data_IF_358124780139
#
_entry.id   IF_358124780139
#
_cell.length_a   1.000
_cell.length_b   1.000
_cell.length_c   1.000
_cell.angle_alpha   90.00
_cell.angle_beta   90.00
_cell.angle_gamma   90.00
#
_symmetry.space_group_name_H-M   'P 1'
#
loop_
_entity.id
_entity.type
_entity.pdbx_description
1 polymer ?
#
# COMPACT_ATOMS: atom_id res chain seq x y z
N UNK A 1 12.66 -31.20 10.45
CA UNK A 1 13.16 -30.15 10.18
C UNK A 1 14.35 -29.85 9.15
N UNK A 2 13.48 -29.20 8.42
CA UNK A 2 14.18 -28.76 7.21
C UNK A 2 16.30 -27.51 7.60
N UNK A 3 16.95 -28.37 8.15
CA UNK A 3 18.04 -27.65 8.12
C UNK A 3 19.02 -27.27 7.43
N UNK A 4 18.62 -27.35 5.88
CA UNK A 4 19.15 -26.01 5.15
C UNK A 4 18.64 -25.21 5.05
N UNK A 5 17.35 -25.05 4.88
CA UNK A 5 16.65 -23.88 5.01
C UNK A 5 16.42 -22.92 6.57
N UNK A 6 16.78 -23.73 7.66
CA UNK A 6 17.19 -23.22 8.48
C UNK A 6 18.23 -22.73 8.70
N UNK A 7 19.73 -22.78 8.38
CA UNK A 7 20.99 -22.57 8.26
C UNK A 7 20.87 -21.30 7.27
N UNK A 8 20.17 -21.56 6.36
CA UNK A 8 19.92 -19.80 5.40
C UNK A 8 19.43 -18.87 5.86
N UNK A 9 17.80 -19.15 6.78
CA UNK A 9 17.44 -18.07 7.53
C UNK A 9 18.21 -17.67 8.62
N UNK A 10 19.11 -18.51 9.17
CA UNK A 10 19.82 -18.29 10.42
C UNK A 10 20.99 -17.19 9.71
N UNK A 11 21.61 -17.52 8.85
CA UNK A 11 22.35 -16.60 8.24
C UNK A 11 21.86 -15.13 7.15
N UNK A 12 20.26 -14.98 7.10
CA UNK A 12 20.17 -13.72 6.44
C UNK A 12 19.40 -13.03 7.78
N UNK A 13 19.14 -13.65 8.67
CA UNK A 13 19.38 -12.76 10.17
C UNK A 13 19.61 -11.75 10.55
N UNK A 14 20.57 -11.97 10.80
CA UNK A 14 21.69 -10.61 10.98
C UNK A 14 21.13 -9.37 10.24
N UNK A 15 21.37 -9.79 8.94
CA UNK A 15 21.38 -8.85 8.33
C UNK A 15 20.32 -7.73 8.10
N UNK A 16 19.05 -8.63 7.78
CA UNK A 16 18.01 -7.88 8.36
C UNK A 16 17.81 -7.16 9.70
N UNK A 17 18.02 -7.83 10.87
CA UNK A 17 18.38 -7.15 12.38
C UNK A 17 18.99 -5.58 11.63
N UNK A 18 19.90 -5.77 11.20
CA UNK A 18 20.82 -4.73 10.78
C UNK A 18 20.28 -3.81 10.25
N UNK A 19 19.37 -3.56 8.58
CA UNK A 19 18.62 -3.30 7.95
C UNK A 19 17.50 -2.36 8.91
N UNK A 20 16.41 -3.62 10.04
CA UNK A 20 15.55 -2.89 11.04
C UNK A 20 16.31 -2.00 12.17
N UNK A 21 17.24 -1.79 12.09
CA UNK A 21 18.20 -1.09 13.16
C UNK A 21 18.02 0.52 12.54
N UNK A 22 18.95 0.22 10.87
CA UNK A 22 19.10 1.51 10.18
C UNK A 22 18.10 1.93 9.09
N UNK A 23 17.36 1.30 8.71
CA UNK A 23 15.90 1.67 8.01
C UNK A 23 14.50 1.54 8.49
N UNK A 24 14.78 1.13 9.65
CA UNK A 24 13.36 0.74 10.85
C UNK A 24 12.96 2.25 11.24
N UNK A 25 11.76 2.33 12.01
CA UNK A 25 11.11 3.23 12.64
C UNK A 25 12.01 4.09 13.49
N UNK A 26 12.26 5.55 13.51
CA UNK A 26 13.09 6.06 14.38
C UNK A 26 11.58 6.55 15.30
N UNK A 27 12.30 7.13 16.55
CA UNK A 27 11.22 7.84 17.69
C UNK A 27 10.43 6.88 18.36
N UNK A 28 10.27 5.41 17.97
CA UNK A 28 9.49 4.28 18.39
C UNK A 28 10.24 3.47 19.44
N UNK A 29 11.84 3.28 19.31
CA UNK A 29 12.65 2.78 19.92
C UNK A 29 12.45 2.56 21.36
N UNK A 30 12.43 2.97 21.59
CA UNK A 30 11.81 2.72 23.41
C UNK A 30 11.15 1.36 23.76
N UNK A 31 10.85 0.86 22.36
CA UNK A 31 9.99 -0.42 22.59
C UNK A 31 11.06 -1.48 22.08
N UNK A 32 11.37 -2.12 23.05
CA UNK A 32 12.12 -3.34 22.65
C UNK A 32 11.38 -4.53 22.03
N UNK A 33 11.46 -3.58 20.31
CA UNK A 33 10.88 -4.87 19.34
C UNK A 33 12.36 -5.77 19.62
N UNK A 34 11.87 -6.70 19.82
CA UNK A 34 13.22 -8.16 20.14
C UNK A 34 12.53 -8.77 19.11
N UNK A 35 12.72 -8.29 17.63
CA UNK A 35 12.74 -9.34 16.50
C UNK A 35 13.91 -10.50 16.94
N UNK A 36 13.44 -11.18 17.61
CA UNK A 36 14.14 -12.62 17.41
C UNK A 36 13.26 -13.25 16.86
N UNK A 37 13.50 -13.48 15.81
CA UNK A 37 13.11 -14.29 14.78
C UNK A 37 13.84 -15.94 15.52
N UNK A 38 13.02 -16.41 15.82
CA UNK A 38 12.77 -17.92 15.98
C UNK A 38 13.34 -18.78 14.43
N UNK A 39 14.61 -19.25 14.39
CA UNK A 39 14.45 -19.70 13.02
C UNK A 39 14.28 -20.96 12.94
N UNK A 40 13.30 -21.67 13.59
CA UNK A 40 13.29 -23.24 13.76
C UNK A 40 11.85 -22.84 12.78
N UNK A 41 11.80 -24.21 11.69
CA UNK A 41 10.91 -24.71 11.01
C UNK A 41 9.84 -25.86 11.61
N UNK A 42 8.65 -25.51 11.43
CA UNK A 42 8.01 -26.91 11.43
C UNK A 42 7.51 -27.32 10.40
N UNK A 43 7.01 -28.85 10.57
CA UNK A 43 7.16 -29.66 8.96
C UNK A 43 6.44 -28.90 8.33
N UNK A 44 5.31 -27.76 8.74
CA UNK A 44 4.11 -27.22 7.87
C UNK A 44 5.09 -25.51 7.03
N UNK A 45 6.28 -25.99 7.13
CA UNK A 45 6.79 -24.63 7.17
C UNK A 45 7.15 -23.69 7.61
N UNK A 46 6.64 -23.00 8.66
CA UNK A 46 6.48 -22.28 9.70
C UNK A 46 7.88 -21.83 10.26
N UNK A 47 8.17 -20.53 10.74
CA UNK A 47 9.28 -19.94 11.19
C UNK A 47 7.91 -19.75 12.67
N UNK A 48 8.56 -20.59 13.70
CA UNK A 48 7.86 -19.35 14.93
C UNK A 48 8.02 -19.06 15.68
N UNK A 49 8.03 -17.62 16.18
CA UNK A 49 8.57 -17.11 17.24
C UNK A 49 7.55 -16.83 18.53
N UNK A 50 8.10 -17.61 19.87
CA UNK A 50 6.99 -17.55 20.96
C UNK A 50 7.32 -15.89 21.69
N UNK A 51 8.19 -14.76 21.11
CA UNK A 51 9.02 -14.03 22.00
C UNK A 51 8.54 -12.34 21.74
N UNK A 52 7.78 -11.93 21.33
CA UNK A 52 7.58 -10.63 21.25
C UNK A 52 5.64 -10.71 21.61
N UNK A 53 5.63 -10.49 22.83
CA UNK A 53 4.33 -9.99 23.47
C UNK A 53 4.77 -8.75 23.04
N UNK A 54 4.19 -7.77 22.77
CA UNK A 54 3.63 -6.87 22.39
C UNK A 54 2.16 -6.91 22.48
N UNK A 55 1.33 -6.28 23.53
CA UNK A 55 0.23 -7.05 22.97
C UNK A 55 -0.19 -6.48 21.26
N UNK A 56 -1.20 -6.98 20.51
CA UNK A 56 -1.62 -7.37 19.35
C UNK A 56 -0.50 -6.87 18.38
N UNK A 57 0.94 -7.20 18.77
CA UNK A 57 2.06 -7.79 17.87
C UNK A 57 2.67 -9.23 18.17
N UNK A 58 2.76 -9.69 16.61
CA UNK A 58 3.34 -11.14 16.68
C UNK A 58 4.19 -11.10 15.28
N UNK A 59 5.48 -11.14 16.30
CA UNK A 59 6.64 -11.84 15.17
C UNK A 59 6.63 -13.26 14.35
N UNK A 60 6.79 -12.96 13.02
CA UNK A 60 7.20 -14.74 12.72
C UNK A 60 6.62 -14.78 11.46
N UNK A 61 6.58 -15.70 10.47
CA UNK A 61 5.97 -16.48 9.64
C UNK A 61 5.10 -17.20 9.60
N UNK A 62 3.68 -16.33 8.89
CA UNK A 62 2.17 -17.12 9.02
C UNK A 62 1.99 -17.20 7.25
N UNK A 63 1.09 -18.70 7.43
CA UNK A 63 0.09 -18.59 6.17
C UNK A 63 -0.99 -19.21 6.22
N UNK A 64 -2.11 -18.71 5.89
CA UNK A 64 -3.15 -19.27 5.98
C UNK A 64 -3.00 -21.17 6.17
N UNK A 65 -4.02 -21.99 6.61
CA UNK A 65 -4.25 -23.21 6.82
C UNK A 65 -4.10 -23.98 5.38
N UNK A 66 -3.67 -24.62 4.97
CA UNK A 66 -3.67 -25.48 3.81
C UNK A 66 -5.19 -26.07 3.82
N UNK A 67 -5.61 -26.09 2.49
CA UNK A 67 -6.57 -26.49 1.61
C UNK A 67 -5.93 -28.15 0.80
N UNK A 68 -6.01 -28.82 1.09
CA UNK A 68 -5.81 -30.18 0.15
C UNK A 68 -6.24 -30.14 -1.10
N UNK A 69 -7.83 -30.00 -1.28
CA UNK A 69 -8.60 -29.96 -2.01
C UNK A 69 -8.83 -28.77 -3.05
N UNK A 70 -7.61 -27.75 -2.94
CA UNK A 70 -7.35 -26.48 -3.22
C UNK A 70 -7.26 -27.19 -4.98
N UNK A 71 -7.78 -26.16 -5.80
CA UNK A 71 -7.48 -26.43 -7.15
C UNK A 71 -7.14 -24.80 -7.88
N UNK A 72 -6.34 -25.42 -9.00
CA UNK A 72 -6.34 -23.71 -9.82
C UNK A 72 -7.18 -23.26 -10.81
N UNK A 73 -7.96 -22.32 -10.37
CA UNK A 73 -9.13 -21.76 -10.83
C UNK A 73 -9.76 -21.27 -12.34
N UNK A 74 -8.16 -20.79 -12.71
CA UNK A 74 -7.76 -19.73 -13.74
C UNK A 74 -7.12 -20.53 -14.75
N UNK A 75 -6.92 -19.70 -15.97
CA UNK A 75 -5.86 -20.24 -17.08
C UNK A 75 -5.75 -21.26 -17.63
N UNK A 76 -4.78 -22.29 -17.84
CA UNK A 76 -4.57 -23.10 -18.86
C UNK A 76 -4.54 -24.52 -17.51
N UNK A 77 -4.27 -24.61 -16.69
CA UNK A 77 -4.00 -25.10 -15.44
C UNK A 77 -5.41 -25.80 -14.66
N UNK A 78 -6.34 -24.75 -15.03
CA UNK A 78 -8.04 -24.83 -14.76
C UNK A 78 -8.53 -26.23 -14.41
N UNK A 79 -8.92 -26.42 -12.74
CA UNK A 79 -8.86 -27.83 -12.78
C UNK A 79 -8.20 -29.01 -11.60
N UNK A 80 -6.38 -28.46 -12.58
CA UNK A 80 -5.69 -28.95 -11.68
C UNK A 80 -5.49 -28.75 -9.94
N UNK A 81 -4.76 -30.04 -9.13
CA UNK A 81 -4.70 -29.41 -8.22
C UNK A 81 -3.73 -28.37 -7.93
N UNK A 82 -3.77 -27.60 -6.88
CA UNK A 82 -2.42 -26.31 -6.60
C UNK A 82 -1.45 -26.98 -6.54
N UNK A 83 -0.10 -26.72 -6.56
CA UNK A 83 1.06 -27.28 -6.56
C UNK A 83 1.60 -26.68 -4.98
N UNK A 84 2.33 -27.44 -4.32
CA UNK A 84 3.03 -27.50 -3.65
C UNK A 84 4.43 -27.29 -3.52
N UNK A 85 5.40 -27.57 -5.02
CA UNK A 85 6.66 -26.94 -5.19
C UNK A 85 6.23 -26.10 -6.24
N UNK A 86 7.37 -25.84 -6.42
CA UNK A 86 7.51 -24.60 -7.74
C UNK A 86 7.57 -25.92 -9.23
N UNK A 87 6.69 -25.59 -10.15
CA UNK A 87 6.72 -26.02 -11.87
C UNK A 87 8.35 -26.02 -12.30
N UNK A 88 8.89 -26.26 -12.36
CA UNK A 88 10.09 -25.81 -13.08
C UNK A 88 10.21 -24.84 -14.36
N UNK A 89 8.89 -25.24 -15.41
CA UNK A 89 8.58 -23.94 -16.11
C UNK A 89 7.96 -22.58 -15.80
N UNK A 90 8.02 -22.45 -14.18
CA UNK A 90 6.97 -21.33 -14.06
C UNK A 90 7.72 -20.72 -12.99
N UNK A 91 9.17 -21.18 -12.72
CA UNK A 91 9.77 -20.98 -11.94
C UNK A 91 10.58 -19.70 -11.44
N UNK A 92 11.03 -18.99 -13.19
CA UNK A 92 11.22 -17.90 -13.39
C UNK A 92 10.28 -17.05 -12.72
N UNK A 93 9.17 -16.67 -13.28
CA UNK A 93 7.79 -15.91 -13.57
C UNK A 93 7.56 -15.65 -11.84
N UNK A 94 7.21 -17.11 -11.24
CA UNK A 94 7.02 -17.53 -9.80
C UNK A 94 8.22 -16.48 -8.75
N UNK A 95 9.40 -16.92 -9.47
CA UNK A 95 10.46 -15.77 -8.75
C UNK A 95 10.24 -14.00 -8.38
N UNK A 96 9.84 -13.87 -10.08
CA UNK A 96 9.91 -13.02 -10.30
C UNK A 96 8.40 -11.61 -9.55
N UNK A 97 7.49 -12.47 -9.74
CA UNK A 97 6.47 -12.21 -9.33
C UNK A 97 6.63 -12.34 -7.22
N UNK A 98 7.27 -13.28 -6.33
CA UNK A 98 7.69 -13.18 -5.43
C UNK A 98 8.42 -11.84 -5.02
N UNK A 99 9.60 -11.45 -5.30
CA UNK A 99 10.64 -10.60 -5.32
C UNK A 99 9.70 -9.40 -5.91
N UNK A 100 9.08 -8.97 -6.58
CA UNK A 100 8.42 -7.47 -6.57
C UNK A 100 7.33 -7.51 -5.37
N UNK A 101 6.99 -8.77 -5.32
CA UNK A 101 6.12 -8.22 -3.71
C UNK A 101 6.63 -8.04 -2.77
N UNK A 102 7.94 -9.07 -2.81
CA UNK A 102 8.50 -9.04 -1.47
C UNK A 102 9.83 -7.66 -1.36
N UNK A 103 9.56 -6.77 -2.30
CA UNK A 103 10.53 -5.65 -2.25
C UNK A 103 9.60 -4.34 -1.65
N UNK A 104 8.41 -4.67 -1.92
CA UNK A 104 7.14 -3.38 -1.57
C UNK A 104 7.29 -3.57 -0.09
N UNK A 105 7.51 -3.95 0.56
CA UNK A 105 7.05 -4.72 2.20
C UNK A 105 8.26 -3.79 2.86
N UNK A 106 9.69 -4.33 2.68
CA UNK A 106 10.89 -2.76 3.69
C UNK A 106 10.30 -1.57 3.11
N UNK A 107 10.12 -1.46 1.94
CA UNK A 107 10.28 0.21 1.57
C UNK A 107 8.81 0.93 2.16
N UNK A 108 8.05 0.13 2.66
CA UNK A 108 7.13 0.81 3.49
C UNK A 108 7.16 1.32 4.78
N UNK A 109 8.79 0.40 5.00
CA UNK A 109 8.72 0.59 6.70
C UNK A 109 9.68 1.96 6.47
N UNK A 110 10.30 1.86 5.31
CA UNK A 110 11.66 2.71 4.91
C UNK A 110 11.20 4.35 4.70
N UNK A 111 9.81 4.06 4.12
CA UNK A 111 9.27 5.66 3.68
C UNK A 111 8.55 6.20 5.12
N UNK A 112 8.51 5.42 5.81
CA UNK A 112 7.63 5.62 7.30
C UNK A 112 8.28 5.60 8.34
N UNK A 113 9.75 5.72 8.29
CA UNK A 113 10.70 5.25 9.31
C UNK A 113 10.71 6.84 10.36
N UNK A 114 10.19 7.68 9.55
CA UNK A 114 10.49 9.23 11.17
C UNK A 114 9.29 9.66 11.08
N UNK A 115 8.55 9.16 11.14
CA UNK A 115 6.70 9.23 11.55
C UNK A 115 6.97 9.61 12.92
N UNK A 116 7.61 8.78 13.56
CA UNK A 116 7.63 8.62 15.27
C UNK A 116 7.86 9.82 15.60
N UNK A 117 8.43 11.00 15.12
CA UNK A 117 9.13 12.07 15.74
C UNK A 117 8.06 13.26 15.60
N UNK A 118 7.12 12.77 15.11
CA UNK A 118 6.29 14.10 14.58
C UNK A 118 4.71 13.32 15.04
N UNK A 119 4.48 12.30 15.37
CA UNK A 119 3.07 11.68 15.80
C UNK A 119 2.16 12.33 16.50
N UNK A 120 0.68 12.38 16.25
CA UNK A 120 -0.65 12.95 16.37
C UNK A 120 -0.80 12.61 18.10
N UNK A 121 -0.55 11.84 18.08
CA UNK A 121 -1.40 10.59 19.13
C UNK A 121 -0.48 9.72 19.50
N UNK A 122 -0.21 9.32 21.21
CA UNK A 122 -0.29 7.98 21.58
C UNK A 122 -0.90 6.64 20.22
N UNK A 123 -1.89 6.96 20.37
CA UNK A 123 -3.23 5.88 19.23
C UNK A 123 -2.22 5.47 17.98
N UNK A 124 -2.29 7.03 17.27
CA UNK A 124 -1.33 7.14 16.04
C UNK A 124 -0.07 6.81 15.89
N UNK A 125 1.03 6.72 17.22
CA UNK A 125 2.02 6.41 17.36
C UNK A 125 2.15 4.82 17.37
N UNK A 126 1.13 4.75 18.31
CA UNK A 126 0.99 2.76 17.72
C UNK A 126 0.68 2.04 17.17
N UNK A 127 -0.58 2.45 16.06
CA UNK A 127 -0.89 2.22 14.80
C UNK A 127 0.47 1.88 13.37
N UNK A 128 1.23 3.69 13.88
CA UNK A 128 2.08 3.15 12.89
C UNK A 128 3.10 2.07 13.12
N UNK A 129 3.77 2.05 14.42
CA UNK A 129 4.69 1.12 14.77
C UNK A 129 4.31 -0.45 14.71
N UNK A 130 2.58 -0.73 14.51
CA UNK A 130 1.66 -1.83 14.41
C UNK A 130 2.30 -2.44 12.83
N UNK A 131 1.61 -1.40 11.89
CA UNK A 131 1.76 -1.35 10.13
C UNK A 131 3.41 -1.51 10.40
N UNK A 132 3.83 -1.02 10.56
CA UNK A 132 5.49 -1.48 10.36
C UNK A 132 6.07 -2.16 10.68
N UNK A 133 5.65 -3.20 11.86
CA UNK A 133 5.79 -4.86 12.05
C UNK A 133 5.36 -5.56 11.28
N UNK A 134 4.07 -5.28 10.63
CA UNK A 134 3.29 -6.20 9.93
C UNK A 134 4.24 -5.89 8.55
N UNK A 135 4.71 -5.03 8.54
CA UNK A 135 5.24 -4.77 6.73
C UNK A 135 6.55 -5.65 7.36
N UNK A 136 7.43 -5.68 8.15
CA UNK A 136 8.66 -6.26 7.98
C UNK A 136 8.15 -7.68 8.54
N UNK A 137 7.76 -8.22 8.71
CA UNK A 137 7.13 -9.68 8.76
C UNK A 137 6.51 -10.16 7.71
N UNK A 138 5.93 -9.48 6.52
CA UNK A 138 5.26 -9.12 5.32
C UNK A 138 6.74 -9.94 4.62
N UNK A 139 7.65 -8.64 4.65
CA UNK A 139 8.80 -8.70 3.74
C UNK A 139 9.60 -10.70 4.76
N UNK A 140 9.53 -10.91 5.45
CA UNK A 140 9.97 -12.09 6.24
C UNK A 140 9.43 -13.58 5.56
N UNK A 141 7.93 -12.90 5.33
CA UNK A 141 7.27 -13.83 4.85
C UNK A 141 7.87 -14.31 2.78
N UNK A 142 8.06 -12.86 2.30
CA UNK A 142 8.65 -13.81 1.21
C UNK A 142 9.81 -14.24 0.80
N UNK A 143 10.37 -13.44 1.89
CA UNK A 143 12.35 -14.05 2.20
C UNK A 143 12.19 -15.60 2.43
N UNK A 144 11.28 -15.98 3.48
CA UNK A 144 11.19 -17.90 3.01
C UNK A 144 10.75 -18.35 1.90
N UNK A 145 9.45 -17.89 1.34
CA UNK A 145 9.44 -18.76 0.12
C UNK A 145 10.56 -18.30 -0.80
N UNK A 146 11.14 -17.61 -0.59
CA UNK A 146 12.41 -17.76 -1.64
C UNK A 146 13.59 -18.63 -0.87
N UNK A 147 13.80 -18.59 -0.04
CA UNK A 147 14.65 -19.45 0.98
C UNK A 147 14.55 -21.13 0.65
N UNK A 148 12.87 -21.24 1.10
CA UNK A 148 12.56 -22.65 0.65
C UNK A 148 12.40 -23.15 -0.68
N UNK A 149 12.00 -22.38 -1.55
CA UNK A 149 11.50 -22.63 -3.10
C UNK A 149 11.95 -22.44 -4.05
N UNK A 150 13.37 -21.68 -3.95
CA UNK A 150 14.00 -20.90 -5.14
C UNK A 150 15.64 -21.36 -5.01
N UNK A 151 16.36 -21.92 -4.19
CA UNK A 151 17.28 -22.50 -3.65
C UNK A 151 18.15 -21.00 -3.65
N UNK A 152 19.76 -21.25 -4.21
CA UNK A 152 20.78 -20.19 -4.38
C UNK A 152 19.96 -19.06 -4.91
N UNK A 153 19.26 -18.91 -5.94
CA UNK A 153 18.58 -17.85 -6.53
C UNK A 153 18.02 -17.55 -5.42
N UNK A 154 16.79 -17.92 -5.06
CA UNK A 154 16.26 -17.37 -3.99
C UNK A 154 16.90 -16.44 -2.70
N UNK A 155 18.34 -16.98 -2.49
CA UNK A 155 18.48 -16.49 -1.35
C UNK A 155 19.50 -14.80 -1.62
N UNK A 156 20.03 -15.63 -3.08
CA UNK A 156 20.72 -13.94 -4.19
C UNK A 156 19.48 -12.43 -3.83
N UNK A 157 18.45 -13.46 -4.13
CA UNK A 157 17.49 -12.16 -4.19
C UNK A 157 17.26 -11.47 -2.78
N UNK A 158 16.47 -12.53 -2.20
CA UNK A 158 16.68 -12.16 -0.38
C UNK A 158 17.47 -11.04 -0.08
N UNK A 159 19.03 -11.51 -0.62
CA UNK A 159 20.22 -10.16 -0.15
C UNK A 159 20.09 -9.23 -0.34
N UNK A 160 19.39 -9.23 -1.74
CA UNK A 160 19.51 -8.35 -2.80
C UNK A 160 18.34 -7.22 -2.25
N UNK A 161 17.21 -7.71 -1.67
CA UNK A 161 15.82 -6.99 -0.98
C UNK A 161 16.53 -6.06 -0.03
N UNK A 162 17.20 -6.50 0.84
CA UNK A 162 18.07 -5.57 2.10
C UNK A 162 18.96 -4.57 1.44
N UNK A 163 19.52 -4.64 0.08
CA UNK A 163 20.34 -3.54 0.25
C UNK A 163 20.46 -2.64 -0.96
N UNK A 164 18.69 -2.57 -1.56
CA UNK A 164 17.61 -1.74 -2.43
C UNK A 164 17.25 -0.80 -0.92
N UNK A 165 17.05 0.24 -1.31
CA UNK A 165 16.87 1.92 -0.25
C UNK A 165 15.78 2.41 -1.24
N UNK A 166 14.51 2.91 -0.15
CA UNK A 166 13.63 3.52 -0.63
C UNK A 166 14.30 5.14 -1.05
N UNK A 167 13.87 5.34 -1.99
CA UNK A 167 14.83 7.09 -2.65
C UNK A 167 16.43 6.97 -2.85
N UNK A 168 17.06 5.89 -3.00
CA UNK A 168 18.48 5.17 -3.50
C UNK A 168 18.75 5.81 -4.46
N UNK A 169 19.91 6.88 -4.74
CA UNK A 169 20.24 6.96 -5.84
C UNK A 169 20.61 6.09 -7.31
N UNK A 170 21.58 4.95 -6.20
CA UNK A 170 21.70 3.97 -6.59
C UNK A 170 21.67 2.51 -6.35
N UNK A 171 20.41 2.07 -5.35
CA UNK A 171 19.82 1.17 -5.63
C UNK A 171 18.45 1.46 -4.95
N UNK A 172 17.67 1.63 -5.79
CA UNK A 172 16.26 2.27 -5.68
C UNK A 172 15.26 0.82 -5.32
N UNK A 173 14.05 0.97 -4.39
CA UNK A 173 13.25 -0.11 -4.84
C UNK A 173 12.90 -0.31 -5.94
N UNK A 174 12.10 -1.73 -6.25
CA UNK A 174 11.52 -1.71 -7.69
C UNK A 174 10.76 -1.06 -8.63
N UNK A 175 9.78 -1.13 -7.36
CA UNK A 175 8.77 0.35 -8.36
C UNK A 175 8.93 1.38 -7.70
N UNK A 176 8.73 2.68 -8.71
CA UNK A 176 8.97 3.66 -8.85
C UNK A 176 8.46 4.80 -7.30
N UNK A 177 6.93 4.13 -7.44
CA UNK A 177 6.33 4.85 -6.04
C UNK A 177 6.41 4.19 -4.36
N UNK A 178 7.32 2.98 -4.35
CA UNK A 178 8.29 3.12 -2.89
C UNK A 178 9.37 3.18 -2.97
N UNK A 179 9.84 4.98 -3.96
CA UNK A 179 11.11 5.36 -3.61
C UNK A 179 10.57 7.02 -3.40
N UNK A 180 9.12 7.09 -3.22
CA UNK A 180 8.62 8.40 -3.05
C UNK A 180 9.22 8.76 -1.33
N UNK A 181 9.23 9.95 -1.15
CA UNK A 181 8.80 10.32 0.49
C UNK A 181 7.57 10.15 1.14
N UNK A 182 7.48 9.80 2.63
CA UNK A 182 6.24 9.60 3.17
C UNK A 182 6.88 11.29 4.42
N UNK A 183 6.75 12.42 4.05
CA UNK A 183 7.11 13.41 4.88
C UNK A 183 6.42 13.86 5.92
N UNK A 184 5.28 13.71 6.10
CA UNK A 184 4.44 13.74 7.17
C UNK A 184 2.77 12.96 7.03
N UNK A 185 2.45 13.05 8.09
CA UNK A 185 1.35 12.15 8.80
C UNK A 185 -0.34 12.49 7.18
N UNK A 186 -0.80 13.33 7.13
CA UNK A 186 -1.11 13.55 5.91
C UNK A 186 -0.90 12.36 4.87
N UNK A 187 0.47 12.78 4.50
CA UNK A 187 1.09 11.25 3.37
C UNK A 187 0.83 9.99 4.38
N UNK A 188 1.03 9.50 5.05
CA UNK A 188 1.01 8.76 5.54
C UNK A 188 -0.43 7.71 5.65
N UNK A 189 -1.33 8.90 5.73
CA UNK A 189 -2.91 8.63 6.14
C UNK A 189 -3.27 7.80 4.42
N UNK A 190 -2.87 8.91 3.50
CA UNK A 190 -3.06 9.00 2.33
C UNK A 190 -2.62 7.46 1.36
N UNK A 191 -1.17 6.90 2.25
CA UNK A 191 -0.08 6.10 1.58
C UNK A 191 -1.21 5.07 2.32
N UNK A 192 -1.37 4.79 3.23
CA UNK A 192 -2.11 3.19 3.71
C UNK A 192 -3.00 3.38 3.24
N UNK A 193 -4.09 4.32 2.67
CA UNK A 193 -5.52 4.37 2.56
C UNK A 193 -5.26 4.30 0.86
N UNK A 194 -4.12 4.40 0.38
CA UNK A 194 -4.12 4.04 -1.84
C UNK A 194 -3.12 2.94 -1.77
N UNK A 195 -1.85 3.24 -1.55
CA UNK A 195 -0.89 2.26 -1.37
C UNK A 195 -1.19 0.59 -0.92
N UNK A 196 -2.01 0.75 0.17
CA UNK A 196 -1.81 -0.71 0.96
C UNK A 196 -3.04 -0.71 0.42
N UNK A 197 -3.82 -0.06 -0.10
CA UNK A 197 -5.74 -0.93 -0.82
C UNK A 197 -4.79 -1.36 -2.18
N UNK A 198 -3.74 -1.27 -2.97
CA UNK A 198 -3.23 -1.81 -4.25
C UNK A 198 -2.64 -3.13 -3.31
N UNK A 199 -1.92 -3.37 -2.20
CA UNK A 199 -1.45 -3.95 -2.09
C UNK A 199 -2.91 -5.18 -1.54
N UNK A 200 -3.91 -4.91 -1.16
CA UNK A 200 -5.13 -5.75 -1.00
C UNK A 200 -5.28 -5.75 -2.31
N UNK A 201 -5.68 -5.38 -3.45
CA UNK A 201 -5.36 -5.89 -4.83
C UNK A 201 -4.53 -6.84 -5.37
N UNK A 202 -3.44 -6.48 -5.12
CA UNK A 202 -2.45 -7.73 -5.86
C UNK A 202 -2.44 -8.62 -5.27
N UNK A 203 -2.49 -8.75 -3.76
CA UNK A 203 -2.79 -9.76 -2.91
C UNK A 203 -3.73 -10.73 -2.89
N UNK A 204 -4.71 -10.51 -3.00
CA UNK A 204 -5.60 -10.89 -3.68
C UNK A 204 -5.66 -11.22 -5.04
N UNK A 205 -5.20 -11.37 -5.87
CA UNK A 205 -5.07 -12.13 -7.26
C UNK A 205 -3.78 -13.03 -6.85
N UNK A 206 -2.53 -12.75 -6.46
CA UNK A 206 -1.75 -14.21 -5.67
C UNK A 206 -2.23 -14.62 -5.02
N UNK A 207 -3.22 -14.61 -4.41
CA UNK A 207 -3.96 -15.78 -3.34
C UNK A 207 -4.57 -16.22 -4.17
N UNK A 208 -4.63 -15.86 -5.65
CA UNK A 208 -5.61 -17.15 -6.46
C UNK A 208 -4.56 -17.87 -7.77
N UNK A 209 -3.30 -17.68 -6.60
CA UNK A 209 -1.93 -18.39 -7.50
C UNK A 209 -2.08 -19.83 -7.32
N UNK A 210 -1.69 -20.91 -8.15
CA UNK A 210 -1.69 -22.05 -8.15
C UNK A 210 -0.29 -22.31 -7.67
N UNK A 211 0.72 -22.03 -6.96
CA UNK A 211 1.30 -21.98 -6.49
C UNK A 211 1.23 -21.96 -5.03
N UNK A 212 0.29 -22.93 -4.49
CA UNK A 212 -0.15 -22.75 -2.97
C UNK A 212 0.25 -22.25 -1.68
N UNK A 213 2.16 -22.22 -1.61
CA UNK A 213 2.75 -22.04 -0.71
C UNK A 213 2.12 -20.30 -0.57
N UNK A 214 2.65 -19.47 -1.80
CA UNK A 214 2.68 -17.71 -2.38
C UNK A 214 1.42 -17.82 -1.84
N UNK A 215 -0.28 -18.29 -2.20
CA UNK A 215 -1.34 -18.48 -2.29
C UNK A 215 -1.31 -18.20 -0.77
N UNK A 216 -1.45 -19.26 -0.15
CA UNK A 216 -1.51 -19.01 1.59
C UNK A 216 -0.58 -18.25 2.06
N UNK A 217 0.50 -17.75 2.01
CA UNK A 217 0.92 -16.52 2.59
C UNK A 217 0.09 -15.22 2.34
N UNK A 218 -0.40 -15.17 0.63
CA UNK A 218 -1.50 -13.70 0.54
C UNK A 218 -2.21 -13.91 0.85
N UNK A 219 -2.82 -15.17 1.38
CA UNK A 219 -4.34 -14.74 2.25
C UNK A 219 -4.53 -14.41 3.89
N UNK A 220 -3.11 -14.99 4.46
CA UNK A 220 -2.50 -14.96 5.35
C UNK A 220 -2.07 -12.78 5.70
N UNK A 221 -1.13 -12.33 4.87
CA UNK A 221 -0.88 -11.33 4.97
C UNK A 221 -2.45 -10.16 4.34
N UNK A 222 -3.26 -10.75 3.46
CA UNK A 222 -5.02 -9.89 3.83
C UNK A 222 -5.47 -9.62 4.79
N UNK A 223 -5.35 -10.34 5.56
CA UNK A 223 -6.09 -10.53 7.64
C UNK A 223 -5.53 -9.07 7.83
N UNK A 224 -4.22 -8.38 7.68
CA UNK A 224 -3.45 -7.76 8.25
C UNK A 224 -3.42 -6.14 7.57
N UNK A 225 -3.48 -6.39 6.05
CA UNK A 225 -3.59 -5.34 5.05
C UNK A 225 -5.19 -4.79 5.20
N UNK A 226 -6.09 -5.16 6.07
CA UNK A 226 -7.34 -4.59 7.04
C UNK A 226 -7.22 -3.74 7.74
N UNK A 227 -6.32 -3.95 8.68
CA UNK A 227 -6.16 -3.17 9.62
C UNK A 227 -5.07 -1.53 8.91
N UNK A 228 -4.32 -2.22 7.87
CA UNK A 228 -3.22 -0.45 7.20
C UNK A 228 -4.66 0.44 6.75
N UNK A 229 -5.60 -0.43 6.08
CA UNK A 229 -6.39 0.65 5.25
C UNK A 229 -7.05 1.02 6.19
N UNK A 230 -7.99 0.58 7.30
CA UNK A 230 -8.74 1.19 8.23
C UNK A 230 -7.82 2.13 9.23
N UNK A 231 -6.35 2.29 9.39
CA UNK A 231 -6.09 3.32 9.63
C UNK A 231 -5.38 4.76 9.03
N UNK A 232 -5.28 3.95 7.19
CA UNK A 232 -5.38 5.25 6.37
C UNK A 232 -6.95 6.77 6.48
N UNK A 233 -7.62 5.13 6.02
CA UNK A 233 -9.43 5.57 6.04
C UNK A 233 -9.72 6.49 7.23
N UNK A 234 -9.54 6.40 8.42
CA UNK A 234 -10.01 6.58 9.63
C UNK A 234 -9.20 7.74 9.78
N UNK A 235 -7.87 7.92 9.41
CA UNK A 235 -6.62 8.98 9.99
C UNK A 235 -6.84 10.11 8.44
N UNK A 236 -7.21 10.06 7.52
CA UNK A 236 -7.80 11.07 6.58
C UNK A 236 -9.10 11.65 7.10
N UNK A 237 -9.99 10.74 7.47
CA UNK A 237 -11.05 11.08 7.85
C UNK A 237 -11.71 11.98 8.99
N UNK A 238 -10.63 11.45 10.27
CA UNK A 238 -10.38 12.39 11.33
C UNK A 238 -9.67 13.44 11.54
N UNK A 239 -8.39 13.77 9.97
CA UNK A 239 -7.81 15.12 9.80
C UNK A 239 -9.37 15.70 8.71
N UNK A 240 -10.19 15.35 8.07
CA UNK A 240 -11.07 15.82 7.40
C UNK A 240 -12.30 16.98 8.24
N UNK A 241 -12.48 15.64 9.77
CA UNK A 241 -13.45 15.90 10.92
C UNK A 241 -13.04 17.25 11.66
N UNK A 242 -11.80 17.24 11.77
CA UNK A 242 -10.88 18.43 12.49
C UNK A 242 -10.97 19.70 11.70
N UNK A 243 -10.85 19.66 10.38
CA UNK A 243 -11.25 21.00 9.85
C UNK A 243 -12.32 21.19 9.42
N UNK A 244 -13.24 20.57 9.54
CA UNK A 244 -14.69 21.11 8.98
C UNK A 244 -15.05 21.00 10.21
N UNK A 245 -15.19 20.60 11.51
CA UNK A 245 -15.21 21.14 12.81
C UNK A 245 -14.76 22.67 13.19
N UNK A 246 -13.38 23.45 12.35
CA UNK A 246 -12.88 24.53 12.94
C UNK A 246 -13.67 25.24 12.05
N UNK A 247 -14.00 24.95 10.68
CA UNK A 247 -14.72 26.22 10.10
C UNK A 247 -16.21 26.22 10.29
N UNK A 248 -16.81 25.25 10.97
CA UNK A 248 -18.00 25.55 11.22
C UNK A 248 -17.71 26.09 12.67
N UNK A 249 -17.13 25.89 13.60
CA UNK A 249 -17.21 26.82 14.85
C UNK A 249 -16.54 28.63 14.47
N UNK A 250 -15.99 28.46 13.50
CA UNK A 250 -15.33 29.89 12.98
C UNK A 250 -16.47 30.66 12.22
N UNK A 251 -16.99 30.00 11.45
CA UNK A 251 -18.00 30.48 10.71
C UNK A 251 -17.43 30.55 9.12
N UNK A 252 -16.60 29.72 9.34
CA UNK A 252 -15.40 29.95 7.72
C UNK A 252 -16.16 29.09 6.61
N UNK A 253 -16.10 29.94 5.50
CA UNK A 253 -16.85 29.43 4.33
C UNK A 253 -15.52 29.22 2.90
N UNK A 254 -14.67 30.11 2.92
CA UNK A 254 -13.55 29.54 2.12
C UNK A 254 -12.70 28.10 3.15
N UNK A 255 -12.11 27.43 2.39
CA UNK A 255 -11.58 26.40 2.76
C UNK A 255 -10.15 26.94 2.90
N UNK A 256 -9.62 27.73 1.99
CA UNK A 256 -8.40 28.12 2.59
C UNK A 256 -8.53 29.11 3.52
N UNK A 257 -8.95 29.39 3.94
CA UNK A 257 -8.74 30.70 5.43
C UNK A 257 -8.83 29.57 6.32
N UNK A 258 -9.27 28.48 6.97
CA UNK A 258 -8.54 27.69 7.70
C UNK A 258 -7.53 27.34 8.94
N UNK A 259 -6.65 27.90 7.37
CA UNK A 259 -4.99 27.38 7.94
C UNK A 259 -4.66 28.25 9.10
N UNK A 260 -4.85 29.49 9.11
CA UNK A 260 -4.84 30.35 10.33
C UNK A 260 -4.89 29.85 11.85
N UNK A 261 -6.16 28.77 11.91
CA UNK A 261 -6.48 27.96 12.90
C UNK A 261 -6.03 26.79 13.33
N UNK A 262 -4.18 26.13 12.37
CA UNK A 262 -3.86 25.64 12.99
C UNK A 262 -4.26 23.89 12.07
N UNK A 263 -5.20 23.62 11.02
CA UNK A 263 -5.37 22.72 10.82
C UNK A 263 -5.25 22.59 9.06
N UNK A 264 -5.42 21.01 8.61
CA UNK A 264 -5.11 21.20 7.66
C UNK A 264 -6.51 21.55 6.07
N UNK A 265 -6.19 22.70 5.38
CA UNK A 265 -7.15 22.77 4.56
C UNK A 265 -8.01 21.93 3.49
N UNK A 266 -8.85 21.49 3.23
CA UNK A 266 -9.38 21.17 2.23
C UNK A 266 -8.97 21.06 0.44
N UNK A 267 -8.64 22.17 0.05
CA UNK A 267 -7.67 21.95 -1.05
C UNK A 267 -6.54 21.10 -0.48
N UNK A 268 -5.83 21.99 0.07
CA UNK A 268 -4.68 20.34 0.37
C UNK A 268 -4.67 18.95 0.63
N UNK A 269 -5.59 18.89 1.33
CA UNK A 269 -5.52 17.30 1.36
C UNK A 269 -6.19 16.63 0.12
N UNK A 270 -7.27 17.48 -0.71
CA UNK A 270 -7.09 17.11 -1.67
C UNK A 270 -5.96 17.34 -3.17
N UNK A 271 -5.05 17.99 -2.74
CA UNK A 271 -3.80 17.78 -3.89
C UNK A 271 -3.13 16.76 -2.91
N UNK A 272 -2.86 16.42 -2.07
CA UNK A 272 -2.10 14.90 -1.46
C UNK A 272 -3.05 13.38 -1.90
N UNK A 273 -4.49 13.75 -1.92
CA UNK A 273 -5.25 12.88 -2.85
C UNK A 273 -4.90 12.70 -4.11
N UNK A 274 -4.83 13.62 -4.94
CA UNK A 274 -4.47 13.52 -6.61
C UNK A 274 -3.04 12.99 -6.07
N UNK A 275 -2.13 13.00 -5.56
CA UNK A 275 -0.44 12.69 -6.00
C UNK A 275 -0.61 11.26 -5.64
N UNK A 276 -1.09 10.90 -4.26
CA UNK A 276 -1.03 9.59 -3.99
C UNK A 276 -1.86 8.62 -4.89
N UNK A 277 -3.17 9.13 -5.08
CA UNK A 277 -3.91 8.10 -6.16
C UNK A 277 -3.29 7.89 -7.30
N UNK A 278 -2.32 9.04 -8.07
CA UNK A 278 -2.07 8.87 -9.35
C UNK A 278 -0.84 8.08 -9.19
N UNK A 279 0.00 8.08 -7.69
CA UNK A 279 1.20 7.13 -8.01
C UNK A 279 1.33 5.78 -7.67
N UNK A 280 0.16 5.90 -7.03
CA UNK A 280 -0.57 4.22 -7.02
C UNK A 280 -0.91 3.38 -7.88
N UNK A 281 -2.02 4.01 -8.92
CA UNK A 281 -2.40 3.22 -9.54
C UNK A 281 -1.17 3.18 -11.06
N UNK A 282 -0.14 3.82 -10.58
CA UNK A 282 1.04 3.34 -11.64
C UNK A 282 1.42 1.94 -11.00
N UNK A 283 1.30 1.66 -9.96
CA UNK A 283 1.85 0.32 -9.28
C UNK A 283 1.52 -1.25 -10.00
N UNK A 284 -0.12 -0.90 -10.81
CA UNK A 284 -0.73 -2.09 -11.49
C UNK A 284 0.00 -2.35 -12.65
N UNK A 285 1.12 -1.57 -13.20
CA UNK A 285 1.93 -2.14 -14.37
C UNK A 285 1.07 -1.17 -15.75
N UNK A 286 1.60 -1.18 -16.89
CA UNK A 286 1.34 -1.03 -18.60
C UNK A 286 0.07 -1.39 -18.82
N UNK A 287 -1.00 -0.46 -19.08
CA UNK A 287 -2.68 -0.85 -19.36
C UNK A 287 -2.90 -1.88 -20.26
N UNK A 288 -1.40 -2.58 -21.26
CA UNK A 288 -1.29 -3.73 -21.98
C UNK A 288 -0.30 -4.14 -22.00
N UNK A 289 0.01 -5.63 -21.27
CA UNK A 289 1.13 -6.51 -20.73
C UNK A 289 0.97 -7.72 -20.84
N UNK A 290 2.14 -8.32 -21.84
CA UNK A 290 2.26 -9.93 -22.19
C UNK A 290 2.30 -10.28 -20.75
N UNK A 291 3.31 -9.60 -20.38
CA UNK A 291 3.87 -10.33 -18.63
C UNK A 291 2.56 -10.81 -18.19
N UNK A 292 1.17 -9.52 -18.05
CA UNK A 292 0.34 -10.03 -16.75
C UNK A 292 -0.65 -11.61 -17.40
N UNK A 293 -0.65 -11.32 -19.40
CA UNK A 293 -1.31 -12.37 -19.89
C UNK A 293 -0.42 -13.83 -19.62
N UNK A 294 0.93 -13.68 -19.47
CA UNK A 294 1.44 -14.94 -19.35
C UNK A 294 1.32 -15.48 -18.06
N UNK A 295 1.45 -15.01 -16.88
CA UNK A 295 0.85 -15.22 -15.80
C UNK A 295 -0.53 -15.58 -15.58
N UNK A 296 -1.64 -14.91 -15.75
CA UNK A 296 -2.64 -15.06 -15.21
C UNK A 296 -3.27 -16.66 -16.53
N UNK A 297 -2.67 -16.94 -17.62
CA UNK A 297 -2.49 -18.21 -18.51
C UNK A 297 -2.10 -19.20 -17.78
N UNK A 298 -0.70 -18.91 -17.21
CA UNK A 298 -0.04 -19.86 -16.66
C UNK A 298 -0.57 -20.28 -15.18
N UNK A 299 -1.56 -19.85 -14.63
CA UNK A 299 -1.95 -19.86 -13.19
C UNK A 299 -1.43 -19.59 -12.02
N UNK A 300 -0.44 -18.31 -12.30
CA UNK A 300 0.25 -17.74 -11.33
C UNK A 300 0.17 -16.62 -10.55
N UNK A 301 -0.78 -15.41 -11.46
CA UNK A 301 -1.94 -14.62 -10.62
C UNK A 301 -2.95 -14.35 -11.72
N UNK A 302 -4.09 -14.36 -10.65
CA UNK A 302 -5.55 -14.38 -11.23
C UNK A 302 -5.81 -12.24 -11.32
N UNK A 303 -7.42 -13.00 -11.15
CA UNK A 303 -7.99 -11.14 -11.01
C UNK A 303 -8.16 -10.97 -9.55
N UNK A 304 -8.63 -10.23 -9.25
CA UNK A 304 -9.43 -9.99 -7.85
C UNK A 304 -10.86 -10.08 -8.10
N UNK A 305 -10.86 -11.51 -7.01
CA UNK A 305 -11.99 -12.08 -7.03
C UNK A 305 -12.23 -12.91 -7.81
N UNK A 306 -11.41 -14.15 -8.55
CA UNK A 306 -11.69 -14.92 -9.91
C UNK A 306 -12.90 -16.08 -9.42
N UNK A 307 -12.68 -16.27 -8.45
CA UNK A 307 -13.74 -17.44 -8.60
C UNK A 307 -15.41 -17.02 -7.93
N UNK A 308 -15.53 -15.32 -7.83
CA UNK A 308 -17.06 -14.62 -8.36
C UNK A 308 -17.07 -14.56 -9.62
N UNK A 309 -16.50 -14.39 -10.75
CA UNK A 309 -16.62 -14.19 -11.49
C UNK A 309 -17.50 -15.64 -12.80
N UNK A 310 -17.90 -14.72 -13.63
CA UNK A 310 -19.20 -15.96 -14.35
C UNK A 310 -18.70 -15.86 -15.54
N UNK A 311 -17.39 -15.64 -16.02
CA UNK A 311 -17.09 -15.15 -17.58
C UNK A 311 -16.29 -16.67 -17.66
N UNK A 312 -15.49 -16.87 -18.71
CA UNK A 312 -14.31 -18.15 -19.51
C UNK A 312 -13.35 -17.94 -18.70
N UNK A 313 -13.03 -18.57 -17.83
CA UNK A 313 -11.57 -18.31 -17.06
C UNK A 313 -10.53 -18.66 -17.85
N UNK A 314 -10.74 -18.69 -19.15
CA UNK A 314 -9.52 -18.94 -20.10
C UNK A 314 -9.47 -17.49 -20.68
N UNK A 315 -10.33 -16.99 -20.43
CA UNK A 315 -10.65 -15.36 -20.94
C UNK A 315 -10.55 -15.19 -22.73
N UNK A 316 -10.70 -16.78 -22.99
CA UNK A 316 -10.61 -16.84 -24.87
C UNK A 316 -12.00 -16.38 -25.19
N UNK A 317 -11.72 -15.59 -26.09
CA UNK A 317 -12.57 -14.52 -26.72
C UNK A 317 -13.33 -13.20 -26.08
N UNK A 318 -12.27 -12.96 -24.73
CA UNK A 318 -13.47 -11.96 -23.71
C UNK A 318 -12.71 -10.53 -24.27
N UNK A 319 -13.03 -9.83 -23.89
CA UNK A 319 -12.62 -8.21 -24.68
C UNK A 319 -12.75 -7.25 -23.27
N UNK A 320 -12.17 -6.06 -23.45
CA UNK A 320 -12.21 -5.34 -22.24
C UNK A 320 -11.71 -3.44 -23.03
N UNK A 321 -12.35 -2.78 -22.23
CA UNK A 321 -12.46 -1.24 -22.97
C UNK A 321 -11.10 -0.91 -22.08
N UNK A 322 -10.16 -0.31 -22.93
CA UNK A 322 -9.02 0.69 -22.38
C UNK A 322 -9.04 1.88 -23.03
N UNK A 323 -8.34 2.86 -22.85
CA UNK A 323 -8.46 4.63 -22.73
C UNK A 323 -7.14 4.00 -23.66
N UNK A 324 -7.00 4.79 -25.13
CA UNK A 324 -6.40 5.77 -25.98
C UNK A 324 -5.91 7.02 -26.31
N UNK A 325 -4.68 7.03 -26.62
CA UNK A 325 -4.52 8.62 -27.22
C UNK A 325 -5.10 8.57 -28.40
N UNK A 326 -5.56 9.16 -28.85
CA UNK A 326 -5.85 9.94 -30.68
C UNK A 326 -5.86 11.33 -30.05
N UNK A 327 -4.72 11.74 -31.13
CA UNK A 327 -4.69 13.37 -30.96
C UNK A 327 -4.74 13.74 -29.28
N UNK A 328 -5.22 14.84 -29.55
CA UNK A 328 -5.48 15.74 -27.69
C UNK A 328 -6.31 15.00 -27.08
N UNK A 329 -7.40 13.83 -27.39
CA UNK A 329 -8.25 13.08 -26.73
C UNK A 329 -7.98 11.79 -26.06
N UNK A 330 -8.58 11.38 -25.27
CA UNK A 330 -8.59 9.79 -24.91
C UNK A 330 -9.51 9.19 -25.34
N UNK A 331 -9.62 7.99 -26.24
CA UNK A 331 -10.72 7.44 -26.42
C UNK A 331 -10.75 5.81 -25.54
N UNK A 332 -11.97 5.16 -26.06
CA UNK A 332 -12.63 3.75 -25.57
C UNK A 332 -11.65 3.09 -26.63
N UNK A 333 -11.16 2.07 -26.25
CA UNK A 333 -10.99 0.90 -27.54
C UNK A 333 -11.03 -0.19 -26.93
N UNK A 334 -11.48 -1.47 -27.50
CA UNK A 334 -11.56 -2.57 -26.92
C UNK A 334 -9.96 -3.65 -27.38
N UNK A 335 -9.72 -3.92 -26.75
CA UNK A 335 -8.74 -5.39 -26.52
C UNK A 335 -9.01 -6.29 -26.32
N UNK A 336 -8.01 -7.33 -26.21
CA UNK A 336 -8.26 -9.01 -25.29
C UNK A 336 -7.96 -8.68 -24.22
N UNK A 337 -9.22 -9.26 -23.51
CA UNK A 337 -8.81 -8.75 -21.86
C UNK A 337 -7.67 -9.45 -21.38
N UNK A 338 -7.14 -10.95 -21.63
CA UNK A 338 -6.10 -11.03 -21.37
C UNK A 338 -4.69 -10.01 -21.52
N UNK A 339 -4.48 -9.15 -22.42
CA UNK A 339 -3.46 -8.17 -22.44
C UNK A 339 -3.99 -7.28 -22.15
N UNK A 340 -4.96 -7.01 -20.59
CA UNK A 340 -5.25 -6.21 -20.38
C UNK A 340 -5.83 -6.00 -19.08
N UNK A 341 -5.10 -6.86 -18.43
CA UNK A 341 -5.14 -8.09 -16.84
C UNK A 341 -4.99 -6.66 -16.13
N UNK A 342 -3.76 -6.39 -16.27
CA UNK A 342 -3.32 -4.96 -15.33
C UNK A 342 -4.63 -3.49 -15.29
N UNK A 343 -5.02 -3.26 -16.18
CA UNK A 343 -6.03 -2.36 -16.32
C UNK A 343 -7.70 -2.65 -16.04
N UNK A 344 -7.77 -4.08 -15.99
CA UNK A 344 -8.91 -4.73 -14.67
C UNK A 344 -8.66 -4.32 -13.43
N UNK A 345 -7.21 -5.23 -12.95
CA UNK A 345 -7.30 -4.91 -11.55
C UNK A 345 -7.18 -3.43 -11.23
N UNK A 346 -6.73 -2.93 -12.00
CA UNK A 346 -6.20 -0.99 -11.81
C UNK A 346 -7.89 -0.53 -11.37
N UNK A 347 -8.69 -0.53 -12.31
CA UNK A 347 -10.68 -0.60 -12.88
C UNK A 347 -10.91 -0.94 -11.35
N UNK A 348 -10.70 -2.62 -11.06
CA UNK A 348 -11.67 -2.59 -9.74
C UNK A 348 -11.17 -1.73 -8.32
N UNK A 349 -9.80 -1.64 -8.38
CA UNK A 349 -9.41 -0.58 -7.15
C UNK A 349 -9.43 0.48 -7.36
N UNK A 350 -9.45 1.46 -8.27
CA UNK A 350 -9.99 2.70 -8.60
C UNK A 350 -11.53 2.66 -7.77
N UNK A 351 -12.71 1.84 -8.40
CA UNK A 351 -13.82 1.66 -7.85
C UNK A 351 -14.42 1.49 -6.60
N UNK A 352 -13.07 0.75 -5.37
CA UNK A 352 -12.91 0.54 -4.18
C UNK A 352 -12.65 1.79 -3.44
N UNK A 353 -11.08 2.89 -3.92
CA UNK A 353 -10.80 3.95 -3.38
C UNK A 353 -11.88 4.90 -3.42
N UNK A 354 -13.08 4.81 -4.38
CA UNK A 354 -14.02 6.12 -5.04
C UNK A 354 -14.87 5.85 -3.81
N UNK A 355 -15.07 4.55 -3.36
CA UNK A 355 -16.03 4.33 -2.53
C UNK A 355 -15.74 4.63 -0.87
N UNK A 356 -14.69 5.19 -1.09
CA UNK A 356 -13.82 5.33 0.59
C UNK A 356 -13.74 7.11 0.35
N UNK A 357 -13.72 7.62 -0.57
CA UNK A 357 -13.68 9.13 -0.71
C UNK A 357 -15.12 9.53 -0.41
N UNK A 358 -16.47 8.83 -1.11
CA UNK A 358 -17.42 8.82 -0.83
C UNK A 358 -17.64 9.10 0.87
N UNK A 359 -17.41 8.15 1.35
CA UNK A 359 -16.97 8.13 3.00
C UNK A 359 -16.82 9.66 3.68
N UNK A 360 -15.59 9.80 2.85
CA UNK A 360 -14.69 11.22 3.36
C UNK A 360 -15.78 12.72 3.04
N UNK A 361 -16.66 12.21 1.77
CA UNK A 361 -17.28 13.38 1.42
C UNK A 361 -18.81 13.65 2.53
N UNK A 362 -18.71 12.33 2.81
CA UNK A 362 -20.15 12.83 3.86
C UNK A 362 -19.81 12.98 5.44
N UNK A 363 -18.91 13.34 5.78
CA UNK A 363 -17.96 13.99 7.00
C UNK A 363 -18.25 15.72 6.35
N UNK A 364 -17.99 16.08 5.20
CA UNK A 364 -17.89 17.12 4.92
C UNK A 364 -19.35 17.92 4.62
N UNK A 365 -20.45 17.20 4.24
CA UNK A 365 -21.31 17.45 3.75
C UNK A 365 -22.53 17.31 5.28
N UNK A 366 -22.02 16.73 6.16
CA UNK A 366 -23.08 16.85 7.08
C UNK A 366 -22.19 17.73 8.22
N UNK A 367 -21.02 18.68 8.03
CA UNK A 367 -20.57 19.75 8.45
C UNK A 367 -21.43 20.79 7.84
N UNK A 368 -22.57 21.07 6.48
CA UNK A 368 -22.74 21.61 5.86
C UNK A 368 -22.51 22.51 4.06
N UNK A 369 -21.03 21.75 4.39
CA UNK A 369 -20.40 22.88 3.10
C UNK A 369 -20.34 22.12 1.84
N UNK A 370 -20.42 22.42 0.63
CA UNK A 370 -20.36 22.51 -0.40
C UNK A 370 -18.94 21.65 -1.35
N UNK A 371 -18.17 21.71 -0.49
CA UNK A 371 -16.74 21.29 -1.10
C UNK A 371 -16.68 19.64 -0.92
N UNK A 372 -16.00 18.99 -1.92
CA UNK A 372 -16.18 17.95 -2.10
C UNK A 372 -15.19 16.86 -3.05
N UNK A 373 -14.00 16.08 -2.37
CA UNK A 373 -13.24 15.60 -2.10
C UNK A 373 -13.50 14.73 -4.20
N UNK A 374 -12.31 14.40 -4.55
CA UNK A 374 -11.96 13.99 -5.84
C UNK A 374 -11.52 12.73 -6.36
N UNK A 375 -11.37 11.55 -6.79
CA UNK A 375 -10.70 11.13 -7.44
C UNK A 375 -10.02 11.88 -9.02
N UNK A 376 -9.18 12.14 -9.06
CA UNK A 376 -8.36 12.54 -10.41
C UNK A 376 -8.36 11.49 -11.33
N UNK A 377 -8.86 11.80 -12.51
CA UNK A 377 -8.50 10.98 -13.87
C UNK A 377 -7.83 9.83 -13.99
N UNK A 378 -8.28 8.55 -14.29
CA UNK A 378 -6.81 7.84 -14.52
C UNK A 378 -5.76 8.02 -14.94
N UNK A 379 -5.67 9.09 -15.50
CA UNK A 379 -4.69 8.77 -17.05
C UNK A 379 -3.64 10.84 -16.45
N UNK A 380 -4.57 11.11 -15.31
CA UNK A 380 -3.51 12.02 -14.47
C UNK A 380 -2.31 11.68 -13.92
N UNK A 381 -1.02 12.76 -14.10
CA UNK A 381 0.18 12.73 -13.26
C UNK A 381 0.77 11.44 -13.33
N UNK A 382 0.79 10.09 -15.01
CA UNK A 382 1.00 8.94 -14.86
C UNK A 382 2.50 8.90 -15.23
N UNK A 383 3.14 7.97 -14.68
CA UNK A 383 4.51 7.47 -15.23
C UNK A 383 5.02 6.89 -15.94
N UNK A 384 3.95 5.92 -16.11
CA UNK A 384 4.25 4.26 -16.61
C UNK A 384 3.29 4.15 -17.74
N UNK A 385 3.31 3.51 -18.80
CA UNK A 385 2.29 2.84 -20.07
C UNK A 385 1.71 4.17 -20.67
N UNK A 386 0.81 3.75 -21.35
CA UNK A 386 0.07 5.01 -22.18
C UNK A 386 0.11 6.16 -22.09
N UNK A 387 -0.21 6.52 -21.00
CA UNK A 387 -0.29 8.14 -20.58
C UNK A 387 1.14 8.52 -20.12
N UNK A 388 2.14 8.13 -19.76
CA UNK A 388 3.78 8.18 -19.34
C UNK A 388 4.44 9.12 -20.34
N UNK A 389 4.35 10.55 -19.78
CA UNK A 389 4.79 11.49 -21.01
C UNK A 389 3.67 12.72 -21.60
N UNK A 390 2.43 12.04 -21.20
CA UNK A 390 1.58 13.02 -21.57
C UNK A 390 0.83 13.95 -20.37
N UNK A 391 0.77 14.96 -20.36
CA UNK A 391 -0.06 15.74 -19.65
C UNK A 391 -1.18 15.79 -19.97
N UNK A 392 -1.64 15.16 -18.50
CA UNK A 392 -3.54 14.97 -18.55
C UNK A 392 -4.00 15.77 -16.99
N UNK A 393 -4.51 16.78 -17.16
CA UNK A 393 -5.61 17.56 -16.52
C UNK A 393 -6.25 16.16 -15.25
N UNK A 394 -7.03 16.95 -14.05
CA UNK A 394 -7.86 16.02 -13.02
C UNK A 394 -8.85 15.41 -13.91
N UNK A 395 -9.35 16.48 -14.68
CA UNK A 395 -10.92 15.95 -15.42
C UNK A 395 -10.33 14.86 -16.40
N UNK A 396 -9.19 14.71 -17.25
CA UNK A 396 -9.05 14.26 -18.24
C UNK A 396 -8.89 14.39 -19.59
N UNK A 397 -8.65 16.06 -19.32
CA UNK A 397 -8.09 16.42 -21.10
C UNK A 397 -6.96 16.07 -21.13
N UNK A 398 -6.43 16.22 -22.25
CA UNK A 398 -4.80 16.06 -22.71
C UNK A 398 -4.25 17.88 -22.76
N UNK A 399 -3.23 17.78 -21.95
CA UNK A 399 -2.96 19.55 -22.27
C UNK A 399 -1.84 19.63 -22.73
N UNK A 400 -0.97 21.09 -22.82
CA UNK A 400 0.06 21.33 -23.14
C UNK A 400 0.59 21.35 -21.61
N UNK A 401 2.25 21.19 -21.85
CA UNK A 401 3.32 21.82 -21.04
C UNK A 401 2.84 22.82 -20.23
N UNK A 402 2.53 24.15 -21.16
CA UNK A 402 2.52 25.69 -20.49
C UNK A 402 1.01 25.50 -19.85
N UNK A 403 -0.12 24.83 -20.18
CA UNK A 403 -1.06 24.28 -19.30
C UNK A 403 -1.01 23.97 -18.35
N UNK A 404 0.01 22.85 -18.29
CA UNK A 404 0.39 22.10 -16.82
C UNK A 404 1.09 22.83 -16.00
N UNK A 405 1.89 23.43 -16.78
CA UNK A 405 3.10 24.08 -15.37
C UNK A 405 2.36 25.82 -14.68
N UNK A 406 0.94 25.76 -15.30
CA UNK A 406 0.42 26.88 -14.63
C UNK A 406 -1.01 26.50 -13.79
N UNK A 407 -0.88 25.15 -14.18
CA UNK A 407 -2.23 24.93 -12.90
C UNK A 407 -1.68 23.51 -11.89
N UNK A 408 -0.05 23.12 -12.31
CA UNK A 408 0.17 21.90 -11.29
C UNK A 408 0.03 22.28 -9.98
N UNK A 409 -0.01 23.48 -9.43
CA UNK A 409 -0.03 23.89 -7.75
C UNK A 409 -1.22 23.69 -7.44
N UNK A 410 -2.52 23.81 -8.28
CA UNK A 410 -3.57 23.82 -7.96
C UNK A 410 -4.02 22.43 -7.62
N UNK A 411 -3.03 21.00 -8.35
CA UNK A 411 -3.61 19.77 -8.39
C UNK A 411 -2.47 19.23 -7.66
N UNK A 412 -0.90 19.18 -7.46
CA UNK A 412 -0.55 18.58 -6.63
C UNK A 412 0.15 19.02 -5.25
N UNK A 413 0.43 19.02 -4.40
CA UNK A 413 1.25 19.50 -2.94
C UNK A 413 2.21 20.22 -3.89
N UNK A 414 2.26 21.59 -3.28
CA UNK A 414 3.70 22.44 -3.70
C UNK A 414 4.16 22.40 -2.25
N UNK A 415 5.47 22.66 -2.52
CA UNK A 415 6.69 22.97 -1.40
C UNK A 415 6.07 23.43 -0.53
N UNK A 416 5.08 24.52 -0.63
CA UNK A 416 4.79 25.74 0.00
C UNK A 416 3.60 24.68 1.15
N UNK A 417 2.91 23.99 0.37
CA UNK A 417 1.78 22.75 1.10
C UNK A 417 2.78 21.96 1.80
N UNK A 418 3.11 21.20 1.60
CA UNK A 418 4.15 20.36 2.43
C UNK A 418 4.95 21.21 3.51
N UNK A 419 5.48 21.75 3.32
CA UNK A 419 6.24 22.70 4.55
C UNK A 419 5.23 23.81 5.29
N UNK A 420 3.98 23.76 4.74
CA UNK A 420 2.88 24.19 5.86
C UNK A 420 2.14 22.93 6.49
N UNK A 421 1.89 22.02 5.99
CA UNK A 421 1.64 20.57 6.72
C UNK A 421 2.44 20.10 7.64
N UNK A 422 3.70 20.36 7.60
CA UNK A 422 4.79 19.73 8.37
C UNK A 422 4.87 20.12 9.81
N UNK A 423 4.71 21.64 9.10
CA UNK A 423 3.97 22.63 10.18
C UNK A 423 3.62 22.95 11.57
N UNK A 424 2.43 22.09 11.26
CA UNK A 424 1.60 21.95 12.27
C UNK A 424 1.84 20.38 13.01
N UNK A 425 2.59 19.79 12.76
CA UNK A 425 3.21 18.45 13.11
C UNK A 425 4.33 18.28 14.25
N UNK A 426 4.31 18.06 15.47
CA UNK A 426 4.94 17.91 16.60
C UNK A 426 4.78 16.77 17.17
N UNK A 427 5.20 16.01 18.07
CA UNK A 427 5.53 14.57 18.63
C UNK A 427 4.43 15.35 19.65
N UNK A 428 3.35 14.06 19.80
CA UNK A 428 2.02 14.31 20.80
C UNK A 428 2.34 12.75 21.77
N UNK A 429 3.04 12.69 22.98
CA UNK A 429 3.00 10.82 23.68
C UNK A 429 2.42 11.04 24.90
N UNK A 430 1.98 12.42 25.37
CA UNK A 430 1.34 12.48 27.04
C UNK A 430 -0.03 11.58 26.24
N UNK A 431 -0.32 10.92 27.79
CA UNK A 431 -1.89 10.56 27.73
C UNK A 431 -2.66 11.47 27.53
N UNK A 432 -3.89 11.34 27.33
CA UNK A 432 -5.04 12.37 26.60
C UNK A 432 -4.45 13.84 26.00
N UNK A 433 -3.17 13.94 25.31
CA UNK A 433 -3.25 14.90 24.53
C UNK A 433 -3.05 14.63 22.94
N UNK A 434 -3.74 15.23 22.03
CA UNK A 434 -3.54 15.16 20.93
C UNK A 434 -3.34 16.47 19.88
N UNK A 435 -2.82 16.94 18.48
CA UNK A 435 -2.05 17.63 18.00
C UNK A 435 -3.43 17.98 17.48
N UNK A 436 -3.18 19.44 17.17
CA UNK A 436 -4.84 20.46 16.92
C UNK A 436 -5.42 19.70 15.17
N UNK A 437 -4.06 19.63 14.86
CA UNK A 437 -4.44 19.65 13.25
C UNK A 437 -5.72 18.22 12.64
N UNK A 438 -5.93 17.09 13.58
CA UNK A 438 -6.57 15.96 13.46
C UNK A 438 -7.40 15.30 14.69
N UNK A 439 -8.97 15.41 14.51
CA UNK A 439 -9.64 14.58 15.41
C UNK A 439 -9.00 13.85 16.22
N UNK A 440 -9.64 13.41 17.60
CA UNK A 440 -9.69 11.87 18.10
C UNK A 440 -9.88 10.56 17.72
N UNK A 441 -9.61 9.96 17.73
CA UNK A 441 -10.53 8.38 17.34
C UNK A 441 -11.41 8.56 18.81
N UNK A 442 -12.93 7.96 17.42
CA UNK A 442 -13.67 7.43 18.62
C UNK A 442 -13.88 6.33 19.79
N UNK A 443 -12.85 5.74 19.61
CA UNK A 443 -12.47 4.84 20.60
C UNK A 443 -10.72 4.73 20.71
N UNK A 444 -9.74 5.02 22.01
CA UNK A 444 -8.94 5.24 22.25
C UNK A 444 -8.47 3.43 22.23
N UNK A 445 -6.84 3.64 22.40
CA UNK A 445 -5.74 2.21 22.79
C UNK A 445 -6.40 1.18 23.56
N UNK A 446 -7.45 1.79 24.89
CA UNK A 446 -8.35 0.56 25.66
C UNK A 446 -9.40 0.48 25.47
N UNK A 447 -9.93 0.74 24.15
CA UNK A 447 -11.27 1.01 24.13
C UNK A 447 -12.19 1.55 24.83
N UNK A 448 -11.70 2.61 25.13
CA UNK A 448 -12.91 3.74 26.30
C UNK A 448 -12.89 4.85 25.48
N UNK A 449 -14.04 5.43 25.24
CA UNK A 449 -14.05 6.82 24.84
C UNK A 449 -13.07 7.87 25.40
N UNK A 450 -12.64 8.44 24.49
CA UNK A 450 -11.05 9.44 25.00
C UNK A 450 -11.37 10.41 24.85
N UNK A 451 -10.88 11.50 25.85
CA UNK A 451 -11.21 12.99 26.14
C UNK A 451 -9.92 13.31 25.63
N UNK A 452 -9.65 14.41 25.23
CA UNK A 452 -8.44 15.25 24.60
C UNK A 452 -8.26 16.36 24.79
N UNK A 453 -7.15 16.63 25.08
CA UNK A 453 -6.71 18.04 25.18
C UNK A 453 -5.69 18.34 23.90
N UNK A 454 -6.26 19.38 22.88
CA UNK A 454 -5.63 19.73 21.81
C UNK A 454 -3.94 20.41 21.79
N UNK A 455 -3.28 20.17 21.28
CA UNK A 455 -1.40 20.66 21.49
C UNK A 455 -1.50 21.59 20.20
N UNK A 456 -1.09 22.19 20.01
CA UNK A 456 -0.75 23.13 19.04
C UNK A 456 0.49 23.62 18.99
N UNK A 457 1.24 23.69 17.96
CA UNK A 457 2.92 23.85 17.50
C UNK A 457 2.66 25.06 17.19
N UNK A 458 2.22 25.88 16.38
CA UNK A 458 1.97 27.00 15.57
C UNK A 458 0.84 27.54 15.85
#
# INVERSE_FOLDING_TARGET
EDRTLQRALEHWQPNYLQWWNDMGPDGSQNFDVYLRTAVSTTPDGWAQFGHVKMPDYRWGIFLAAQDEGRQVNFGEHKGEAAWQDVPGEHRANLRRIIVTQGDTEPASVEQQRHLGLTCPSQYDLRNLFQINVEEGRHLWAMVYLLHKYFGRDGREEAEAMLHRHSGSEDNPRILEAFNEETPDWLAFYMFTYFTDRDGKFQLCALAESGFDPLSRTCRFMLTEEAHHMFVGESGVSRTIQRTVEIMKQHGIEDPEQVRKHGVIDLPTIQRYLNFHFSVTIDLFGADQSSNAATFYTSGLKGRYEETKRTDDHMLKGEHYKILEVQGDKLVEKEVPMLNSLNEVLRDDYIKDSIAGIGRWNKVIEKAGLSFRLQAPHKAFNRHIGTFAGLRVSPDGRVISEAEWAANVRNWLPSEEDRAYVASLMGRVVEPGKMANWIAPPPIGINRQPVDFDYVRFN
#
